data_IF_997994162261
#
_entry.id   IF_997994162261
#
_cell.length_a   1.000
_cell.length_b   1.000
_cell.length_c   1.000
_cell.angle_alpha   90.00
_cell.angle_beta   90.00
_cell.angle_gamma   90.00
#
_symmetry.space_group_name_H-M   'P 1'
#
loop_
_entity.id
_entity.type
_entity.pdbx_description
1 polymer ?
#
# COMPACT_ATOMS: atom_id res chain seq x y z
N UNK A 1 -3.72 -5.91 1.34
CA UNK A 1 -2.74 -5.56 0.71
C UNK A 1 -0.88 -6.19 0.77
N UNK A 2 -1.47 -7.46 1.58
CA UNK A 2 -0.65 -8.91 1.10
C UNK A 2 -0.07 -8.78 -0.09
N UNK A 3 -1.08 -8.77 -1.11
CA UNK A 3 -0.93 -9.22 -2.43
C UNK A 3 -0.06 -8.15 -3.09
N UNK A 4 0.50 -7.34 -2.38
CA UNK A 4 1.00 -5.97 -2.71
C UNK A 4 2.60 -5.93 -2.45
N UNK A 5 3.06 -6.95 -1.49
CA UNK A 5 3.96 -6.71 -0.74
C UNK A 5 4.46 -6.82 0.56
N UNK A 6 2.72 -6.23 1.62
CA UNK A 6 3.04 -5.55 2.92
C UNK A 6 2.20 -6.79 3.80
N UNK A 7 2.41 -7.56 4.97
CA UNK A 7 2.06 -8.36 5.70
C UNK A 7 2.22 -7.74 7.16
N UNK A 8 0.72 -8.00 7.93
CA UNK A 8 0.81 -7.51 8.97
C UNK A 8 -0.09 -9.04 9.40
N UNK A 9 -0.06 -9.66 10.61
CA UNK A 9 -0.72 -10.32 11.44
C UNK A 9 -1.30 -9.71 12.27
N UNK A 10 -0.76 -8.33 13.10
CA UNK A 10 -0.69 -7.88 14.26
C UNK A 10 -0.93 -6.21 13.75
N UNK A 11 -2.32 -5.49 13.55
CA UNK A 11 -2.77 -4.45 13.72
C UNK A 11 -2.14 -3.39 14.03
N UNK A 12 -1.51 -3.85 15.49
CA UNK A 12 -0.53 -2.72 16.59
C UNK A 12 0.66 -2.45 15.81
N UNK A 13 1.32 -3.27 14.92
CA UNK A 13 3.04 -3.10 14.81
C UNK A 13 3.04 -3.32 12.88
N UNK A 14 2.87 -2.30 12.78
CA UNK A 14 2.76 -2.17 10.82
C UNK A 14 4.51 -1.78 10.61
N UNK A 15 5.39 -3.13 10.18
CA UNK A 15 6.75 -2.61 9.99
C UNK A 15 7.15 -2.01 8.72
N UNK A 16 8.05 -1.94 8.62
CA UNK A 16 8.07 -0.44 7.25
C UNK A 16 9.01 -1.35 6.18
N UNK A 17 8.58 -2.79 6.37
CA UNK A 17 9.67 -3.59 5.22
C UNK A 17 7.61 -4.07 4.70
N UNK A 18 8.03 -4.84 3.46
CA UNK A 18 6.98 -4.78 2.43
C UNK A 18 6.52 -3.56 1.21
N UNK A 19 7.13 -2.47 1.67
CA UNK A 19 7.29 -1.18 0.81
C UNK A 19 8.19 -1.37 -0.44
N UNK A 20 7.63 -1.22 -1.87
CA UNK A 20 8.37 -1.29 -3.10
C UNK A 20 8.35 0.40 -2.94
N UNK A 21 9.08 0.83 -4.63
CA UNK A 21 9.32 2.07 -4.94
C UNK A 21 7.41 2.34 -5.34
N UNK A 22 7.07 1.54 -6.04
CA UNK A 22 5.75 1.24 -6.78
C UNK A 22 4.61 1.58 -5.54
N UNK A 23 4.66 0.83 -4.64
CA UNK A 23 3.69 0.97 -3.50
C UNK A 23 3.58 1.99 -2.63
N UNK A 24 4.87 2.72 -2.44
CA UNK A 24 5.25 3.71 -2.02
C UNK A 24 4.61 5.08 -2.55
N UNK A 25 4.69 4.65 -4.25
CA UNK A 25 4.07 5.95 -5.00
C UNK A 25 2.61 5.59 -4.83
N UNK A 26 1.73 4.52 -5.23
CA UNK A 26 0.51 4.56 -5.08
C UNK A 26 0.06 4.63 -3.83
N UNK A 27 0.67 4.27 -2.51
CA UNK A 27 0.02 4.69 -1.40
C UNK A 27 0.45 6.38 -1.08
N UNK A 28 1.13 6.74 -1.31
CA UNK A 28 2.06 8.14 -1.17
C UNK A 28 2.26 8.47 -0.24
N UNK A 29 3.10 7.32 0.47
CA UNK A 29 4.25 6.92 1.34
C UNK A 29 5.35 8.53 1.09
N UNK A 30 5.19 9.29 1.51
CA UNK A 30 6.37 10.60 1.35
C UNK A 30 7.34 10.27 2.80
N UNK A 31 7.28 10.29 3.08
CA UNK A 31 8.09 10.20 4.93
C UNK A 31 8.80 8.95 5.30
N UNK A 32 9.84 8.74 4.80
CA UNK A 32 10.33 7.49 5.57
C UNK A 32 11.26 8.07 6.56
N UNK A 33 10.54 7.54 8.00
CA UNK A 33 11.48 8.32 9.27
C UNK A 33 12.28 6.81 10.16
N UNK A 34 13.79 6.95 9.73
CA UNK A 34 14.49 5.90 10.70
C UNK A 34 14.73 6.36 11.71
N UNK A 35 14.39 5.89 12.89
CA UNK A 35 14.91 6.60 14.53
C UNK A 35 15.94 5.00 14.92
N UNK A 36 16.82 5.29 15.83
CA UNK A 36 17.93 5.22 15.80
C UNK A 36 19.27 5.96 16.42
N UNK A 37 20.01 5.10 17.28
CA UNK A 37 21.02 5.57 17.78
C UNK A 37 20.80 7.27 18.39
N UNK A 38 20.30 7.31 18.84
CA UNK A 38 19.67 8.86 19.57
C UNK A 38 19.65 9.80 18.20
N UNK A 39 19.00 9.34 16.70
CA UNK A 39 19.26 10.28 15.99
C UNK A 39 18.00 9.65 14.97
N UNK A 40 17.26 10.64 14.62
CA UNK A 40 16.52 10.43 13.86
C UNK A 40 16.45 11.28 12.16
N UNK A 41 16.82 10.33 11.26
CA UNK A 41 16.74 10.55 10.08
C UNK A 41 15.01 10.43 9.56
N UNK A 42 14.88 11.60 8.45
CA UNK A 42 13.44 11.86 8.00
C UNK A 42 13.87 12.00 6.14
N UNK A 43 13.71 10.76 5.25
CA UNK A 43 13.95 11.24 4.15
C UNK A 43 12.60 11.64 3.23
N UNK A 44 12.21 12.43 2.63
CA UNK A 44 10.91 12.60 1.61
C UNK A 44 11.38 12.00 0.36
N UNK A 45 10.39 11.34 0.32
CA UNK A 45 10.37 10.22 -1.38
C UNK A 45 9.33 11.48 -2.27
N UNK A 46 9.99 12.20 -3.28
CA UNK A 46 9.36 12.35 -4.21
C UNK A 46 8.68 12.23 -5.24
N UNK A 47 8.88 10.74 -5.21
CA UNK A 47 8.29 9.98 -6.11
C UNK A 47 6.83 9.41 -5.98
N UNK A 48 6.70 9.77 -4.20
CA UNK A 48 4.98 9.59 -4.25
C UNK A 48 4.01 9.92 -4.59
N UNK A 49 2.97 9.33 -4.96
CA UNK A 49 1.69 10.12 -5.66
C UNK A 49 1.01 10.71 -4.59
N UNK A 50 -0.33 12.08 -5.32
CA UNK A 50 -1.03 12.58 -4.84
C UNK A 50 -1.92 11.43 -3.98
N UNK A 51 -2.68 11.81 -3.01
CA UNK A 51 -3.86 10.88 -2.64
C UNK A 51 -4.85 10.42 -3.57
N UNK A 52 -5.08 11.36 -4.56
CA UNK A 52 -5.87 11.34 -5.55
C UNK A 52 -5.28 11.61 -7.05
N UNK A 53 -5.60 10.95 -7.87
CA UNK A 53 -5.05 10.46 -9.25
C UNK A 53 -5.96 9.67 -10.53
N UNK A 54 -5.46 10.43 -11.52
CA UNK A 54 -6.17 9.30 -12.52
C UNK A 54 -5.67 8.54 -12.94
N UNK A 55 -6.27 7.14 -12.95
CA UNK A 55 -5.77 5.83 -13.79
C UNK A 55 -6.47 5.58 -14.75
N UNK A 56 -6.03 4.71 -15.88
CA UNK A 56 -6.74 3.94 -16.80
C UNK A 56 -7.90 2.94 -15.87
N UNK A 57 -9.30 2.98 -16.19
CA UNK A 57 -10.10 2.25 -16.43
C UNK A 57 -10.34 0.94 -16.16
N UNK A 58 -9.35 -0.07 -16.37
CA UNK A 58 -8.66 -1.57 -16.32
C UNK A 58 -8.18 -1.58 -14.76
N UNK A 59 -8.31 -0.12 -14.13
CA UNK A 59 -8.20 -0.65 -12.78
C UNK A 59 -8.99 -0.75 -11.74
N UNK A 60 -10.56 -1.19 -12.95
CA UNK A 60 -11.54 -1.46 -12.08
C UNK A 60 -11.90 -3.35 -11.98
N UNK A 61 -11.33 -3.47 -12.36
CA UNK A 61 -11.04 -5.11 -13.42
C UNK A 61 -9.76 -5.97 -12.52
N UNK A 62 -9.25 -4.64 -11.73
CA UNK A 62 -7.35 -5.66 -11.69
C UNK A 62 -7.82 -6.16 -10.58
N UNK A 63 -8.09 -7.84 -10.68
CA UNK A 63 -7.54 -8.73 -9.34
C UNK A 63 -6.44 -9.08 -9.05
N UNK A 64 -6.30 -9.47 -7.83
CA UNK A 64 -4.61 -9.65 -7.50
C UNK A 64 -4.19 -11.54 -7.58
N UNK A 65 -3.41 -11.85 -7.81
CA UNK A 65 -3.00 -13.02 -7.86
C UNK A 65 -2.47 -13.21 -6.36
N UNK A 66 -2.93 -14.40 -5.34
CA UNK A 66 -2.21 -14.42 -3.92
C UNK A 66 -0.58 -15.16 -4.60
N UNK A 67 0.12 -14.64 -3.62
CA UNK A 67 1.63 -14.97 -3.53
C UNK A 67 1.98 -14.50 -4.40
N UNK A 68 1.58 -13.85 -5.97
CA UNK A 68 2.46 -13.54 -6.68
C UNK A 68 2.70 -11.76 -7.36
N UNK A 69 2.90 -11.16 -5.74
CA UNK A 69 3.63 -9.69 -5.90
C UNK A 69 4.24 -8.96 -6.95
N UNK A 70 5.26 -9.35 -7.14
CA UNK A 70 5.80 -9.11 -8.63
C UNK A 70 5.12 -8.94 -9.62
N UNK A 71 4.16 -10.06 -9.92
CA UNK A 71 3.34 -9.64 -11.32
C UNK A 71 1.91 -9.13 -10.99
N UNK A 72 1.46 -8.58 -9.37
CA UNK A 72 0.59 -7.60 -9.37
C UNK A 72 1.00 -6.18 -9.37
N UNK A 73 2.51 -6.17 -8.39
CA UNK A 73 2.79 -5.00 -9.08
C UNK A 73 2.95 -4.50 -10.56
N UNK A 74 3.93 -5.61 -10.67
CA UNK A 74 3.84 -4.97 -12.46
C UNK A 74 2.38 -4.65 -13.28
N UNK A 75 1.57 -4.91 -13.18
CA UNK A 75 -0.11 -5.29 -13.56
C UNK A 75 -0.28 -3.81 -12.94
N UNK A 76 -0.25 -3.63 -11.65
CA UNK A 76 -0.76 -1.94 -10.94
C UNK A 76 0.01 -0.85 -12.08
N UNK A 77 1.42 -1.17 -11.84
CA UNK A 77 2.01 0.37 -12.95
C UNK A 77 1.80 -0.03 -14.64
N UNK A 78 1.18 -1.28 -15.43
CA UNK A 78 1.07 -1.38 -16.35
C UNK A 78 -0.10 -0.01 -16.64
N UNK A 79 -1.51 -0.27 -15.56
CA UNK A 79 -2.66 0.55 -15.81
C UNK A 79 -2.23 2.10 -15.26
N UNK A 80 -1.59 1.78 -14.50
CA UNK A 80 -0.79 3.43 -14.30
C UNK A 80 -0.78 4.39 -15.48
N UNK A 81 0.67 3.93 -16.47
CA UNK A 81 1.02 3.94 -17.32
C UNK A 81 0.74 3.60 -18.56
N UNK A 82 -0.27 2.68 -18.42
CA UNK A 82 -1.51 3.15 -19.89
C UNK A 82 -0.88 2.17 -20.95
N UNK A 83 0.45 1.18 -20.27
CA UNK A 83 0.89 0.09 -21.11
C UNK A 83 1.17 -1.00 -20.98
N UNK A 84 1.50 -1.89 -21.59
CA UNK A 84 2.07 -3.14 -21.03
C UNK A 84 3.23 -3.47 -20.66
N UNK A 85 4.43 -2.61 -20.87
CA UNK A 85 5.50 -2.76 -20.91
C UNK A 85 6.01 -3.74 -18.70
N UNK A 86 6.88 -4.07 -19.06
CA UNK A 86 7.13 -5.12 -17.80
C UNK A 86 8.40 -4.54 -16.62
N UNK A 87 7.65 -3.62 -16.12
CA UNK A 87 8.53 -3.28 -14.97
C UNK A 87 8.98 -3.54 -13.99
N UNK A 88 8.69 -4.89 -13.59
CA UNK A 88 9.47 -5.83 -13.05
C UNK A 88 9.99 -7.07 -14.11
N UNK A 89 11.06 -7.39 -13.45
CA UNK A 89 11.78 -8.60 -14.95
C UNK A 89 12.62 -9.34 -13.29
N UNK A 90 12.34 -10.92 -13.20
CA UNK A 90 13.29 -11.19 -12.32
C UNK A 90 14.53 -11.30 -12.57
N UNK A 91 15.67 -11.42 -11.45
CA UNK A 91 16.98 -11.55 -12.06
C UNK A 91 17.34 -12.98 -12.66
N UNK A 92 18.60 -13.07 -13.32
CA UNK A 92 18.93 -14.27 -13.97
C UNK A 92 20.12 -15.08 -13.08
N UNK A 93 19.31 -16.25 -12.22
CA UNK A 93 20.20 -16.94 -11.58
C UNK A 93 21.56 -17.22 -12.27
N UNK A 94 22.53 -17.14 -12.17
CA UNK A 94 24.12 -17.39 -12.13
C UNK A 94 24.11 -19.03 -11.38
N UNK A 95 24.42 -18.89 -9.97
CA UNK A 95 24.51 -19.89 -9.48
C UNK A 95 23.58 -20.08 -7.89
N UNK A 96 23.42 -21.09 -7.33
CA UNK A 96 22.62 -21.87 -5.65
C UNK A 96 23.48 -22.43 -5.48
N UNK A 97 23.71 -22.46 -4.27
CA UNK A 97 24.47 -23.14 -3.51
C UNK A 97 23.38 -23.41 -1.90
N UNK A 98 22.87 -24.45 -1.37
CA UNK A 98 22.00 -24.39 -0.63
C UNK A 98 23.43 -25.76 0.33
N UNK A 99 23.00 -25.30 1.73
CA UNK A 99 23.87 -26.06 2.80
C UNK A 99 22.94 -26.57 3.98
N UNK A 100 22.04 -27.53 4.29
CA UNK A 100 21.68 -27.60 5.39
C UNK A 100 22.70 -28.06 6.61
N UNK A 101 22.61 -27.50 7.84
CA UNK A 101 23.25 -27.78 8.71
C UNK A 101 22.71 -27.80 10.15
N UNK A 102 22.72 -28.76 11.17
CA UNK A 102 21.84 -28.86 12.87
C UNK A 102 20.20 -28.25 12.44
N UNK A 103 19.77 -28.50 11.79
CA UNK A 103 18.45 -28.02 11.33
C UNK A 103 18.14 -26.84 10.57
N UNK A 104 19.52 -26.02 10.32
CA UNK A 104 19.67 -24.58 9.75
C UNK A 104 19.67 -24.56 8.37
N UNK A 105 18.84 -23.97 7.22
CA UNK A 105 18.95 -23.71 5.96
C UNK A 105 19.77 -22.85 5.52
N UNK A 106 20.73 -22.79 4.26
CA UNK A 106 21.21 -21.76 4.19
C UNK A 106 21.49 -21.76 2.74
N UNK A 107 21.23 -20.85 2.23
CA UNK A 107 21.46 -20.37 0.76
C UNK A 107 21.90 -19.04 0.12
N UNK A 108 22.76 -19.79 -0.42
CA UNK A 108 24.23 -18.26 -1.60
C UNK A 108 23.83 -18.49 -2.62
N UNK A 109 22.83 -17.25 -3.08
CA UNK A 109 22.56 -17.30 -4.42
C UNK A 109 23.47 -16.13 -5.44
N UNK A 110 24.17 -16.39 -6.52
CA UNK A 110 24.74 -15.16 -7.59
C UNK A 110 23.64 -15.06 -8.24
N UNK A 111 23.03 -13.36 -8.41
CA UNK A 111 22.01 -13.22 -9.33
C UNK A 111 22.49 -12.27 -10.49
N UNK A 112 22.51 -12.10 -11.71
CA UNK A 112 21.95 -11.10 -12.48
C UNK A 112 21.13 -9.91 -12.78
N UNK A 113 21.14 -9.29 -12.69
CA UNK A 113 20.29 -7.95 -12.43
C UNK A 113 20.20 -8.00 -13.66
N UNK A 114 18.36 -7.68 -14.38
CA UNK A 114 17.87 -7.90 -15.57
C UNK A 114 17.28 -6.31 -15.93
N UNK A 115 17.12 -6.14 -15.00
CA UNK A 115 16.86 -4.47 -15.05
C UNK A 115 18.03 -3.16 -14.07
N UNK A 116 17.76 -1.85 -14.18
CA UNK A 116 19.01 -1.02 -13.49
C UNK A 116 17.95 -0.43 -12.63
N UNK A 117 17.78 -0.90 -11.51
CA UNK A 117 17.59 -0.34 -10.25
C UNK A 117 17.06 -1.29 -9.00
N UNK A 118 15.86 -0.97 -8.11
CA UNK A 118 15.87 -1.69 -6.77
C UNK A 118 15.81 -3.29 -6.82
N UNK A 119 16.32 -3.93 -6.14
CA UNK A 119 16.16 -5.42 -6.53
C UNK A 119 15.53 -5.50 -5.36
N UNK A 120 14.54 -6.99 -4.92
CA UNK A 120 13.68 -7.46 -4.07
C UNK A 120 13.94 -8.75 -3.87
N UNK A 121 12.85 -9.41 -2.92
CA UNK A 121 12.52 -10.81 -2.36
C UNK A 121 11.21 -11.12 -1.97
N UNK A 122 10.61 -11.61 -2.19
CA UNK A 122 9.38 -12.04 -1.35
C UNK A 122 9.26 -13.27 -1.91
N UNK A 123 9.51 -14.17 -0.35
CA UNK A 123 9.26 -15.24 -0.24
C UNK A 123 8.19 -15.98 0.20
N UNK A 124 7.29 -16.30 -0.64
CA UNK A 124 5.48 -16.76 -0.29
C UNK A 124 5.57 -17.62 1.01
N UNK A 125 4.75 -17.39 1.96
CA UNK A 125 4.25 -17.85 2.72
C UNK A 125 5.04 -18.07 4.34
N UNK A 126 6.40 -17.96 3.55
CA UNK A 126 7.21 -18.20 4.91
C UNK A 126 7.49 -16.67 5.90
N UNK A 127 7.56 -17.10 7.12
CA UNK A 127 7.52 -15.92 8.28
C UNK A 127 8.98 -15.59 8.62
N UNK A 128 9.19 -14.34 8.39
CA UNK A 128 10.63 -13.65 8.30
C UNK A 128 11.67 -14.01 9.73
N UNK A 129 10.74 -14.39 10.59
CA UNK A 129 10.79 -14.71 12.39
C UNK A 129 12.42 -15.53 12.24
N UNK A 130 13.69 -15.20 12.67
CA UNK A 130 14.88 -16.29 12.82
C UNK A 130 15.18 -16.15 11.03
N UNK A 131 15.12 -15.33 10.14
CA UNK A 131 15.79 -15.69 8.89
C UNK A 131 16.56 -14.56 8.56
N UNK A 132 17.91 -14.66 8.16
CA UNK A 132 18.66 -13.41 8.43
C UNK A 132 19.10 -13.60 6.89
N UNK A 133 19.04 -11.97 6.12
CA UNK A 133 19.69 -11.87 5.10
C UNK A 133 20.96 -10.73 4.60
N UNK A 134 21.61 -11.32 3.70
CA UNK A 134 22.55 -10.36 3.45
C UNK A 134 23.05 -10.13 1.89
N UNK A 135 23.16 -8.93 1.48
CA UNK A 135 23.23 -8.39 -0.22
C UNK A 135 24.52 -8.80 -0.18
N UNK A 136 25.42 -8.91 -0.88
CA UNK A 136 26.39 -8.31 -1.37
C UNK A 136 27.99 -8.72 -0.02
N UNK A 137 27.47 -9.70 1.27
CA UNK A 137 27.94 -9.74 2.35
C UNK A 137 27.70 -8.83 3.76
N UNK A 138 27.14 -7.57 3.20
CA UNK A 138 26.28 -6.50 4.18
C UNK A 138 24.76 -7.36 4.77
N UNK A 139 24.62 -7.74 5.64
CA UNK A 139 23.63 -7.81 6.75
C UNK A 139 22.06 -7.21 6.77
N UNK A 140 21.29 -7.28 5.94
CA UNK A 140 20.34 -6.70 5.99
C UNK A 140 19.77 -6.38 7.30
N UNK A 141 19.27 -5.47 8.12
CA UNK A 141 19.06 -5.92 9.64
C UNK A 141 17.65 -6.47 10.14
N UNK A 142 17.41 -7.25 11.03
CA UNK A 142 16.26 -7.75 11.20
C UNK A 142 15.17 -7.61 11.81
N UNK A 143 14.12 -7.51 10.75
CA UNK A 143 12.90 -7.37 11.09
C UNK A 143 12.29 -7.58 12.38
N UNK A 144 11.49 -6.11 12.94
CA UNK A 144 11.40 -6.01 14.29
C UNK A 144 10.27 -6.45 14.23
N UNK A 145 9.24 -7.31 13.22
CA UNK A 145 8.23 -8.07 14.12
C UNK A 145 8.38 -9.67 13.18
N UNK A 146 9.05 -9.69 11.57
CA UNK A 146 9.24 -10.81 11.41
C UNK A 146 7.65 -11.92 11.15
N UNK A 147 6.62 -11.52 11.39
CA UNK A 147 5.22 -11.57 12.12
C UNK A 147 4.80 -12.51 10.72
N UNK A 148 5.59 -11.84 9.77
CA UNK A 148 4.57 -11.86 8.23
C UNK A 148 5.69 -12.40 7.44
N UNK A 149 5.08 -12.32 5.74
CA UNK A 149 5.70 -12.59 4.67
C UNK A 149 5.68 -11.08 3.90
N UNK A 150 6.95 -10.21 3.69
CA UNK A 150 6.91 -8.84 3.49
C UNK A 150 8.30 -9.25 2.51
N UNK A 151 7.71 -8.19 1.10
CA UNK A 151 8.86 -7.60 0.38
C UNK A 151 10.09 -6.98 1.27
N UNK A 152 11.30 -7.32 0.76
CA UNK A 152 12.37 -7.20 1.25
C UNK A 152 13.34 -6.39 0.16
N UNK A 153 13.72 -5.11 0.23
CA UNK A 153 14.40 -4.43 -0.43
C UNK A 153 16.10 -4.93 -0.15
N UNK A 154 16.95 -5.33 -1.24
CA UNK A 154 18.02 -5.66 -1.54
C UNK A 154 18.93 -4.56 -1.73
N UNK A 155 18.39 -3.59 -2.75
CA UNK A 155 18.93 -2.40 -2.81
C UNK A 155 18.89 -2.15 -4.24
N UNK A 156 19.89 -1.26 -4.52
CA UNK A 156 20.15 -0.56 -6.29
C UNK A 156 21.06 -1.67 -6.83
N UNK A 157 20.91 -1.75 -7.80
CA UNK A 157 21.78 -2.23 -9.06
C UNK A 157 21.65 -2.33 -10.14
N UNK A 158 23.27 -1.88 -11.38
CA UNK A 158 23.04 -2.02 -12.60
C UNK A 158 22.25 -3.23 -13.36
N UNK A 159 21.93 -3.16 -14.39
CA UNK A 159 21.43 -4.28 -15.18
C UNK A 159 23.10 -4.72 -15.95
N UNK A 160 22.79 -6.10 -15.98
CA UNK A 160 23.90 -6.52 -16.23
C UNK A 160 25.19 -7.44 -15.38
N UNK A 161 24.65 -6.48 -13.90
CA UNK A 161 25.95 -6.55 -12.94
C UNK A 161 25.28 -7.61 -11.65
N UNK A 162 26.21 -8.90 -11.20
CA UNK A 162 26.33 -9.84 -10.75
C UNK A 162 26.06 -9.50 -8.97
N UNK A 163 24.90 -10.09 -8.18
CA UNK A 163 25.07 -9.29 -7.01
C UNK A 163 25.14 -11.05 -6.05
N UNK A 164 25.38 -11.16 -4.73
CA UNK A 164 25.24 -12.43 -4.18
C UNK A 164 23.88 -11.75 -3.06
N UNK A 165 23.24 -12.97 -2.83
CA UNK A 165 22.15 -12.74 -1.75
C UNK A 165 22.39 -14.22 -0.97
N UNK A 166 22.42 -13.93 0.48
CA UNK A 166 22.69 -15.06 1.59
C UNK A 166 21.43 -14.99 2.30
N UNK A 167 20.64 -16.04 2.28
CA UNK A 167 19.80 -16.44 3.12
C UNK A 167 20.05 -17.44 4.22
N UNK A 168 19.80 -17.35 5.44
CA UNK A 168 19.74 -17.86 6.37
C UNK A 168 18.42 -18.34 7.36
N UNK A 169 18.19 -19.58 7.16
CA UNK A 169 16.62 -19.94 7.29
C UNK A 169 15.91 -20.71 8.20
N UNK A 170 15.33 -20.99 9.53
CA UNK A 170 14.93 -22.24 10.28
C UNK A 170 13.94 -22.76 8.98
N UNK A 171 13.54 -22.65 8.07
CA UNK A 171 12.42 -23.02 7.40
C UNK A 171 12.98 -23.35 5.90
N UNK A 172 12.94 -24.61 5.49
CA UNK A 172 13.77 -24.96 3.61
C UNK A 172 12.67 -23.70 3.12
N UNK A 173 13.23 -23.48 2.06
CA UNK A 173 12.70 -22.28 1.24
C UNK A 173 12.93 -23.06 0.10
N UNK A 174 11.51 -24.22 -0.74
CA UNK A 174 11.52 -24.30 -1.69
C UNK A 174 11.15 -23.11 -2.96
N UNK A 175 12.44 -23.48 -4.30
CA UNK A 175 11.98 -22.45 -5.08
C UNK A 175 12.50 -21.16 -5.32
N UNK A 176 13.52 -20.45 -3.77
CA UNK A 176 13.70 -18.91 -3.77
C UNK A 176 14.09 -18.89 -4.74
N UNK A 177 14.89 -19.04 -6.05
CA UNK A 177 15.11 -18.71 -6.83
C UNK A 177 14.82 -17.93 -7.85
N UNK A 178 13.21 -18.10 -7.65
CA UNK A 178 11.90 -17.44 -8.41
C UNK A 178 11.89 -16.64 -7.63
N UNK A 179 11.93 -16.59 -6.64
CA UNK A 179 11.15 -15.28 -5.39
C UNK A 179 12.07 -13.44 -5.30
N UNK A 180 12.42 -13.53 -6.39
CA UNK A 180 13.29 -12.48 -6.35
C UNK A 180 12.76 -11.25 -7.80
N UNK A 181 12.44 -10.01 -7.88
CA UNK A 181 12.83 -9.64 -9.10
C UNK A 181 13.04 -7.96 -8.80
N UNK A 182 13.89 -7.51 -10.08
CA UNK A 182 14.12 -5.99 -9.97
C UNK A 182 13.37 -5.00 -11.13
N UNK A 183 12.91 -3.67 -10.00
CA UNK A 183 12.43 -2.65 -11.12
C UNK A 183 13.29 -1.74 -11.79
N UNK A 184 12.66 -2.12 -13.33
CA UNK A 184 13.16 -1.00 -14.22
C UNK A 184 12.74 0.55 -13.67
N UNK A 185 13.82 1.06 -13.31
CA UNK A 185 13.31 2.59 -11.66
C UNK A 185 13.29 3.74 -12.75
N UNK A 186 13.91 3.67 -14.17
CA UNK A 186 14.06 4.36 -15.18
C UNK A 186 12.71 4.44 -15.95
N UNK A 187 12.30 3.11 -16.67
CA UNK A 187 11.08 3.25 -16.97
C UNK A 187 9.76 3.48 -16.25
N UNK A 188 9.92 3.40 -14.84
CA UNK A 188 8.66 3.67 -14.03
C UNK A 188 8.69 5.34 -13.59
N UNK A 189 9.90 5.59 -13.74
CA UNK A 189 9.85 6.77 -13.23
C UNK A 189 9.33 7.62 -14.68
N UNK A 190 9.82 7.54 -15.63
CA UNK A 190 9.44 8.18 -16.50
C UNK A 190 8.07 7.95 -17.12
N UNK A 191 7.50 6.65 -17.01
CA UNK A 191 6.27 6.24 -17.69
C UNK A 191 4.51 6.73 -16.36
N UNK A 192 5.72 6.34 -15.11
CA UNK A 192 4.80 7.05 -14.12
C UNK A 192 4.99 7.98 -13.06
N UNK A 193 6.32 7.86 -12.74
CA UNK A 193 6.23 8.96 -11.75
C UNK A 193 6.36 10.58 -12.63
N UNK A 194 6.71 10.71 -13.65
CA UNK A 194 7.42 12.26 -13.68
C UNK A 194 6.09 12.60 -15.03
N UNK A 195 5.12 11.01 -15.16
CA UNK A 195 4.08 11.35 -16.39
C UNK A 195 3.03 12.76 -16.05
N UNK A 196 2.96 13.62 -16.83
CA UNK A 196 1.39 14.56 -16.48
C UNK A 196 0.45 13.74 -16.09
N UNK A 197 -0.33 13.55 -15.06
CA UNK A 197 -1.53 12.75 -15.01
C UNK A 197 -2.21 14.13 -14.43
N UNK A 198 -3.81 13.98 -14.39
CA UNK A 198 -4.74 14.64 -13.69
C UNK A 198 -4.71 14.38 -12.23
N UNK A 199 -4.58 15.43 -11.23
CA UNK A 199 -4.08 15.13 -10.00
C UNK A 199 -5.43 15.66 -8.86
N UNK A 200 -6.49 14.68 -7.98
CA UNK A 200 -7.22 15.78 -6.60
C UNK A 200 -6.61 17.02 -6.22
N UNK A 201 -7.20 18.14 -6.80
CA UNK A 201 -6.80 19.53 -5.89
C UNK A 201 -7.64 19.60 -4.84
N UNK A 202 -7.19 19.41 -3.50
CA UNK A 202 -8.08 19.52 -2.35
C UNK A 202 -8.16 21.01 -1.80
N UNK A 203 -9.53 21.75 -1.89
CA UNK A 203 -9.90 23.12 -1.45
C UNK A 203 -9.44 23.79 -0.38
N UNK A 204 -9.19 22.74 0.31
CA UNK A 204 -8.61 23.34 2.24
C UNK A 204 -7.98 21.79 2.54
N UNK A 205 -6.79 22.03 1.81
CA UNK A 205 -5.64 20.37 2.64
C UNK A 205 -5.56 20.32 3.84
N UNK A 206 -5.23 21.56 4.56
CA UNK A 206 -5.17 21.88 6.28
C UNK A 206 -6.01 21.58 7.11
N UNK A 207 -7.45 21.06 5.97
CA UNK A 207 -8.28 21.18 7.46
C UNK A 207 -8.50 19.48 7.42
N UNK A 208 -8.15 18.91 5.89
CA UNK A 208 -8.28 17.52 6.33
C UNK A 208 -7.78 16.71 7.63
N UNK A 209 -6.60 17.04 8.20
CA UNK A 209 -5.96 16.48 9.01
C UNK A 209 -6.96 16.81 10.18
N UNK A 210 -7.86 17.65 10.53
CA UNK A 210 -8.81 17.54 11.50
C UNK A 210 -10.22 17.46 11.23
N UNK A 211 -10.77 17.34 10.00
CA UNK A 211 -11.96 16.84 9.50
C UNK A 211 -11.72 16.32 8.39
N UNK A 212 -11.40 15.01 8.67
CA UNK A 212 -11.29 13.58 7.70
C UNK A 212 -12.65 13.32 6.88
N UNK A 213 -13.54 13.56 7.53
CA UNK A 213 -14.65 13.25 7.55
C UNK A 213 -15.55 13.66 6.52
N UNK A 214 -15.00 15.16 6.04
CA UNK A 214 -15.84 16.04 5.15
C UNK A 214 -15.33 16.56 4.40
N UNK A 215 -14.81 16.50 2.96
CA UNK A 215 -13.75 17.82 2.19
C UNK A 215 -14.10 17.56 0.42
N UNK A 216 -13.69 18.86 0.74
CA UNK A 216 -13.91 18.63 -1.38
C UNK A 216 -12.81 19.08 -2.58
N UNK A 217 -12.83 18.99 -3.53
CA UNK A 217 -11.43 19.22 -4.21
C UNK A 217 -12.35 19.33 -5.40
N UNK A 218 -11.35 19.44 -6.42
CA UNK A 218 -11.38 19.78 -8.12
C UNK A 218 -10.77 19.25 -8.62
N UNK A 219 -10.83 18.21 -9.86
CA UNK A 219 -10.07 17.57 -10.92
C UNK A 219 -10.10 17.79 -11.97
N UNK A 220 -9.50 18.30 -13.19
CA UNK A 220 -9.48 18.48 -14.56
C UNK A 220 -9.33 16.80 -15.46
N UNK A 221 -10.18 16.30 -15.67
CA UNK A 221 -9.90 14.87 -16.31
C UNK A 221 -9.62 15.44 -18.31
N UNK A 222 -8.79 14.81 -18.22
CA UNK A 222 -7.81 15.14 -19.63
C UNK A 222 -8.18 13.84 -20.62
N UNK A 223 -8.88 12.97 -20.24
CA UNK A 223 -8.59 11.85 -21.25
C UNK A 223 -10.27 10.60 -20.85
N UNK A 224 -10.88 10.41 -21.93
CA UNK A 224 -11.81 8.78 -21.74
C UNK A 224 -11.52 8.43 -20.83
N UNK A 225 -12.06 6.73 -20.50
CA UNK A 225 -11.79 6.25 -19.84
C UNK A 225 -10.72 6.08 -18.35
N UNK A 226 -11.03 6.73 -17.82
CA UNK A 226 -10.38 7.05 -16.65
C UNK A 226 -11.29 7.28 -15.57
N UNK A 227 -10.18 6.14 -14.14
CA UNK A 227 -11.09 6.34 -13.03
C UNK A 227 -10.32 7.06 -12.27
N UNK A 228 -10.99 8.06 -11.18
CA UNK A 228 -9.91 8.87 -9.81
C UNK A 228 -9.63 7.35 -8.91
N UNK A 229 -8.34 7.30 -9.03
CA UNK A 229 -7.86 6.79 -8.02
C UNK A 229 -7.52 7.33 -6.85
N UNK A 230 -7.99 6.70 -5.64
CA UNK A 230 -7.79 7.13 -4.10
C UNK A 230 -7.05 6.51 -3.00
N UNK A 231 -5.83 6.73 -2.88
CA UNK A 231 -5.07 6.00 -1.80
C UNK A 231 -5.79 5.72 -0.96
N UNK A 232 -7.34 5.79 -0.12
CA UNK A 232 -7.46 5.98 0.88
C UNK A 232 -8.50 4.48 0.43
N UNK A 233 -8.55 3.42 1.83
CA UNK A 233 -9.35 2.69 1.59
C UNK A 233 -11.19 2.15 1.15
N UNK A 234 -11.20 1.86 1.08
CA UNK A 234 -12.60 1.48 0.32
C UNK A 234 -13.74 1.40 1.73
N UNK A 235 -14.80 2.00 1.70
CA UNK A 235 -15.76 1.92 3.06
C UNK A 235 -17.21 2.23 2.70
N UNK A 236 -18.05 1.37 2.72
CA UNK A 236 -19.57 1.54 2.48
C UNK A 236 -20.46 3.18 2.93
N UNK A 237 -19.44 3.79 4.13
CA UNK A 237 -19.54 4.95 4.50
C UNK A 237 -19.64 5.88 3.84
N UNK A 238 -18.29 6.07 2.87
CA UNK A 238 -17.76 6.99 1.76
C UNK A 238 -19.02 7.51 1.07
N UNK A 239 -19.85 8.37 1.19
CA UNK A 239 -20.52 9.22 -0.06
C UNK A 239 -19.69 10.41 -0.67
N UNK A 240 -19.94 9.98 -2.27
CA UNK A 240 -19.45 11.30 -2.55
C UNK A 240 -20.69 12.14 -3.61
N UNK A 241 -20.57 13.41 -4.46
CA UNK A 241 -20.83 14.16 -5.24
C UNK A 241 -20.08 14.58 -6.21
N UNK A 242 -20.35 14.50 -7.27
CA UNK A 242 -19.67 14.75 -8.68
C UNK A 242 -20.34 15.76 -8.97
N UNK A 243 -19.83 16.61 -9.06
CA UNK A 243 -20.59 18.58 -9.61
C UNK A 243 -21.80 18.57 -9.16
N UNK A 244 -22.32 18.30 -7.64
CA UNK A 244 -23.89 18.18 -7.17
C UNK A 244 -24.23 17.29 -7.15
N UNK A 245 -24.52 16.23 -7.83
CA UNK A 245 -24.83 15.17 -7.98
C UNK A 245 -24.32 13.73 -7.57
N UNK A 246 -25.54 12.94 -6.96
CA UNK A 246 -24.67 11.74 -6.02
C UNK A 246 -24.23 10.84 -7.28
N UNK A 247 -22.50 10.72 -6.82
CA UNK A 247 -21.75 9.78 -7.53
C UNK A 247 -21.41 8.33 -6.71
N UNK A 248 -20.88 7.64 -7.46
CA UNK A 248 -20.54 5.97 -6.99
C UNK A 248 -19.16 5.82 -6.84
N UNK A 249 -18.81 5.45 -5.53
CA UNK A 249 -18.21 5.26 -4.98
C UNK A 249 -17.31 3.71 -5.18
N UNK A 250 -16.81 3.40 -6.15
CA UNK A 250 -16.17 1.63 -6.31
C UNK A 250 -15.21 1.58 -5.49
N UNK A 251 -14.93 -0.10 -5.26
CA UNK A 251 -13.61 -0.59 -4.64
C UNK A 251 -12.74 -1.08 -6.34
N UNK A 252 -11.80 -1.00 -6.02
CA UNK A 252 -10.85 -0.50 -7.27
C UNK A 252 -9.46 -1.60 -5.76
N UNK A 253 -7.96 -1.69 -6.93
CA UNK A 253 -7.04 -2.39 -6.30
C UNK A 253 -7.15 -3.65 -5.18
N UNK A 254 -8.39 -4.30 -5.13
CA UNK A 254 -8.33 -4.74 -3.72
C UNK A 254 -8.67 -4.38 -2.49
N UNK A 255 -8.88 -2.90 -2.68
CA UNK A 255 -9.03 -2.48 -1.24
C UNK A 255 -9.35 -0.93 -1.42
N UNK A 256 -9.00 -0.77 -2.39
CA UNK A 256 -8.64 1.19 -2.48
C UNK A 256 -10.12 1.26 -2.84
N UNK A 257 -10.55 3.01 -3.13
CA UNK A 257 -11.68 3.78 -3.33
C UNK A 257 -10.71 4.16 -5.20
N UNK A 258 -11.92 3.88 -5.80
CA UNK A 258 -11.59 4.47 -7.37
C UNK A 258 -13.40 5.24 -7.59
N UNK A 259 -13.23 6.27 -8.25
CA UNK A 259 -14.56 7.01 -8.76
C UNK A 259 -14.65 7.23 -10.07
N UNK A 260 -15.39 6.90 -11.32
CA UNK A 260 -15.67 7.38 -12.13
C UNK A 260 -15.89 8.49 -12.67
N UNK A 261 -14.72 9.41 -13.57
CA UNK A 261 -15.37 10.53 -14.06
C UNK A 261 -15.26 10.92 -14.98
N UNK A 262 -16.18 11.96 -15.77
CA UNK A 262 -16.34 12.25 -17.32
C UNK A 262 -14.71 13.35 -17.47
N UNK A 263 -14.23 13.78 -18.76
CA UNK A 263 -13.66 14.51 -19.11
C UNK A 263 -14.27 15.58 -18.57
N UNK A 264 -13.11 16.87 -18.45
CA UNK A 264 -13.26 18.28 -17.93
C UNK A 264 -13.04 18.66 -16.38
N UNK A 265 -14.23 19.33 -16.19
CA UNK A 265 -13.56 19.96 -14.77
C UNK A 265 -14.64 19.42 -14.01
N UNK A 266 -14.35 18.63 -13.05
CA UNK A 266 -15.32 18.10 -12.12
C UNK A 266 -15.15 18.31 -10.94
N UNK A 267 -16.17 18.89 -9.61
CA UNK A 267 -15.86 18.97 -8.35
C UNK A 267 -16.10 18.53 -7.59
N UNK A 268 -15.58 17.38 -6.74
CA UNK A 268 -15.86 16.34 -5.75
C UNK A 268 -15.79 17.03 -4.77
N UNK A 269 -16.73 16.12 -3.58
CA UNK A 269 -17.64 16.59 -2.29
C UNK A 269 -17.56 15.15 -1.76
N UNK A 270 -16.70 14.81 -0.73
CA UNK A 270 -16.37 13.29 0.24
C UNK A 270 -17.41 13.59 1.33
N UNK A 271 -17.70 12.64 1.80
CA UNK A 271 -18.76 12.91 3.17
C UNK A 271 -18.52 11.26 3.80
N UNK A 272 -17.97 11.18 4.76
CA UNK A 272 -17.67 10.04 5.79
C UNK A 272 -19.20 9.73 6.39
N UNK A 273 -19.81 8.84 6.41
CA UNK A 273 -20.49 8.38 7.45
C UNK A 273 -20.55 6.91 8.23
N UNK A 274 -20.00 6.90 9.36
CA UNK A 274 -19.55 5.76 10.16
C UNK A 274 -21.16 4.94 10.61
N UNK A 275 -21.11 3.10 10.17
CA UNK A 275 -22.25 2.47 10.16
C UNK A 275 -22.47 2.01 11.06
N UNK A 276 -23.76 2.43 11.66
CA UNK A 276 -24.42 2.65 12.98
C UNK A 276 -24.11 3.49 14.15
N UNK A 277 -23.56 4.92 13.57
CA UNK A 277 -23.45 6.00 14.37
C UNK A 277 -24.81 6.58 14.47
N UNK A 278 -25.68 6.57 13.48
CA UNK A 278 -27.21 7.38 13.39
C UNK A 278 -27.90 6.02 14.78
N UNK A 279 -27.83 5.03 14.62
CA UNK A 279 -28.70 4.13 15.22
C UNK A 279 -27.92 3.84 17.14
N UNK A 280 -26.33 4.25 17.19
CA UNK A 280 -25.85 4.34 18.47
C UNK A 280 -26.35 6.07 18.70
N UNK A 281 -26.18 7.45 18.46
CA UNK A 281 -27.32 8.12 18.70
C UNK A 281 -28.70 7.84 19.64
N UNK A 282 -29.29 6.99 18.03
CA UNK A 282 -31.06 6.90 18.48
C UNK A 282 -30.84 6.20 20.30
N UNK A 283 -29.91 5.23 20.41
CA UNK A 283 -29.84 4.37 21.68
C UNK A 283 -29.50 4.93 22.73
N UNK A 284 -28.56 5.83 22.07
CA UNK A 284 -28.05 6.85 23.77
C UNK A 284 -29.10 8.32 24.03
N UNK A 285 -29.77 8.44 23.48
CA UNK A 285 -31.04 9.42 23.46
C UNK A 285 -31.69 8.27 24.05
N UNK A 286 -32.30 7.37 23.47
CA UNK A 286 -33.47 6.41 24.19
C UNK A 286 -33.11 6.01 25.85
N UNK A 287 -32.07 5.51 25.97
CA UNK A 287 -31.34 5.44 27.35
C UNK A 287 -31.23 6.56 28.10
N UNK A 288 -30.59 7.70 27.75
CA UNK A 288 -30.66 9.01 28.91
C UNK A 288 -32.18 9.65 29.00
N UNK A 289 -32.81 9.03 28.04
CA UNK A 289 -35.19 9.05 28.38
C UNK A 289 -35.11 8.84 29.37
N UNK A 290 -34.94 7.28 29.33
CA UNK A 290 -35.31 6.17 30.51
C UNK A 290 -34.69 6.87 31.91
N UNK A 291 -33.33 6.72 31.80
CA UNK A 291 -32.59 6.85 33.17
C UNK A 291 -33.65 8.61 33.78
N UNK A 292 -33.39 9.80 32.95
CA UNK A 292 -34.27 10.74 33.50
C UNK A 292 -35.66 10.28 34.15
N UNK A 293 -36.48 9.22 33.41
CA UNK A 293 -37.68 9.27 33.63
C UNK A 293 -37.62 8.34 35.31
N UNK A 294 -36.81 7.07 35.11
CA UNK A 294 -36.33 6.07 36.34
C UNK A 294 -36.19 7.26 37.61
N UNK A 295 -35.20 8.40 37.24
CA UNK A 295 -34.92 9.55 38.57
C UNK A 295 -35.96 10.42 39.02
N UNK A 296 -36.70 11.15 37.80
CA UNK A 296 -37.79 11.78 38.42
C UNK A 296 -39.25 10.84 39.04
N UNK A 297 -38.93 9.38 38.70
CA UNK A 297 -39.88 8.74 39.44
C UNK A 297 -39.43 8.05 40.98
N UNK A 298 -38.20 7.72 40.81
CA UNK A 298 -37.54 7.91 42.55
C UNK A 298 -37.90 8.96 43.27
N UNK A 299 -37.35 10.21 43.15
CA UNK A 299 -37.34 11.45 43.85
C UNK A 299 -38.65 11.73 43.65
N UNK A 300 -39.58 11.44 43.15
CA UNK A 300 -41.30 11.37 43.73
C UNK A 300 -41.26 10.59 44.71
N UNK A 301 -41.50 9.29 44.73
CA UNK A 301 -41.34 8.27 45.43
C UNK A 301 -40.65 8.44 46.90
N UNK A 302 -39.85 9.36 46.81
CA UNK A 302 -38.89 9.52 48.68
C UNK A 302 -39.51 11.07 48.91
N UNK A 303 -40.24 12.00 48.12
CA UNK A 303 -40.81 12.91 48.73
C UNK A 303 -42.31 12.37 48.97
N UNK A 304 -42.95 11.18 48.72
CA UNK A 304 -44.08 10.96 49.48
C UNK A 304 -43.90 10.08 50.58
#
# INVERSE_FOLDING_TARGET
MESLGFSTRNIRRIDMLGGTEVTNHLLGIRNIVAIGNNQITANHDMKAAPIGFMVNDDIQNLTFEKNMVFKNLNRVVQIEAGNEYQYFKAPKLVSLNSIDKDGVHNYKLILKAQTSGSQYLYIPKIRLSGVSISVNGQMIPPIYSGLGTEVIPLGNIRAGHKFSVQITSPNSLTGVENDFAGLDNQAFNRDVVNRPISTLKFDKPKEINYQGDNFKGNINVTQNNQTLFMSMPFDMGWHIEVNGKPGKVIKVADGLMGIKLHPGNNRLHFKYEAAGLKLGIVLSIATLVLVVITELVRVRRHKM
#
